data_IF_797535266345
#
_entry.id   IF_797535266345
#
_cell.length_a   1.000
_cell.length_b   1.000
_cell.length_c   1.000
_cell.angle_alpha   90.00
_cell.angle_beta   90.00
_cell.angle_gamma   90.00
#
_symmetry.space_group_name_H-M   'P 1'
#
loop_
_entity.id
_entity.type
_entity.pdbx_description
1 polymer ?
#
# COMPACT_ATOMS: atom_id res chain seq x y z
N UNK A 1 12.13 14.88 4.73
CA UNK A 1 11.59 15.22 3.07
C UNK A 1 11.06 15.43 2.35
N UNK A 2 10.28 16.97 2.29
CA UNK A 2 8.91 17.58 1.72
C UNK A 2 8.99 16.88 0.21
N UNK A 3 8.55 15.92 -0.22
CA UNK A 3 7.99 15.72 -1.53
C UNK A 3 7.33 16.59 -2.25
N UNK A 4 7.81 17.83 -2.93
CA UNK A 4 6.83 19.06 -3.26
C UNK A 4 6.83 18.76 -4.88
N UNK A 5 5.71 18.03 -5.02
CA UNK A 5 5.08 17.60 -6.16
C UNK A 5 4.79 19.30 -7.24
N UNK A 6 5.06 20.10 -7.21
CA UNK A 6 4.48 21.01 -7.90
C UNK A 6 3.96 20.79 -9.11
N UNK A 7 2.51 21.82 -9.16
CA UNK A 7 1.34 21.67 -10.28
C UNK A 7 1.36 21.76 -11.18
N UNK A 8 2.57 21.50 -11.82
CA UNK A 8 2.69 21.87 -13.43
C UNK A 8 3.30 20.51 -13.94
N UNK A 9 3.81 19.62 -13.25
CA UNK A 9 4.32 18.89 -14.17
C UNK A 9 3.34 17.79 -14.38
N UNK A 10 2.66 16.70 -15.08
CA UNK A 10 2.03 15.71 -15.13
C UNK A 10 2.76 14.24 -14.83
N UNK A 11 3.46 14.36 -13.25
CA UNK A 11 3.30 12.87 -13.13
C UNK A 11 2.32 11.82 -12.50
N UNK A 12 2.21 10.85 -14.12
CA UNK A 12 1.27 10.40 -13.55
C UNK A 12 2.54 8.84 -12.92
N UNK A 13 3.16 9.08 -13.19
CA UNK A 13 4.61 8.00 -12.79
C UNK A 13 5.38 8.72 -11.93
N UNK A 14 5.12 8.15 -10.98
CA UNK A 14 5.98 8.08 -9.58
C UNK A 14 7.27 7.15 -9.07
N UNK A 15 8.08 7.11 -9.44
CA UNK A 15 8.92 5.61 -8.79
C UNK A 15 10.26 6.21 -8.10
N UNK A 16 10.53 6.34 -6.99
CA UNK A 16 11.88 6.45 -6.00
C UNK A 16 12.19 4.94 -5.44
N UNK A 17 12.84 4.35 -6.03
CA UNK A 17 13.26 3.42 -5.27
C UNK A 17 15.03 3.36 -5.05
N UNK A 18 15.25 2.70 -4.09
CA UNK A 18 16.65 2.07 -3.44
C UNK A 18 17.34 3.68 -3.06
N UNK A 19 16.50 4.45 -2.05
CA UNK A 19 17.37 5.49 -1.45
C UNK A 19 17.04 5.20 -0.09
N UNK A 20 17.99 6.06 0.70
CA UNK A 20 18.47 6.25 2.76
C UNK A 20 17.41 7.07 2.69
N UNK A 21 16.22 7.32 1.62
CA UNK A 21 15.14 8.20 2.72
C UNK A 21 14.25 7.89 3.92
N UNK A 22 14.51 8.66 4.94
CA UNK A 22 13.65 9.07 6.23
C UNK A 22 12.78 9.58 6.83
N UNK A 23 12.07 9.66 7.63
CA UNK A 23 10.82 10.25 7.88
C UNK A 23 9.54 9.95 7.01
N UNK A 24 8.33 10.50 7.52
CA UNK A 24 7.25 10.57 7.34
C UNK A 24 6.67 10.86 5.67
N UNK A 25 6.14 10.64 5.46
CA UNK A 25 5.58 10.56 3.94
C UNK A 25 4.00 10.76 4.19
N UNK A 26 3.47 12.29 3.50
CA UNK A 26 2.12 12.45 3.59
C UNK A 26 1.45 12.12 2.19
N UNK A 27 0.89 10.91 2.67
CA UNK A 27 -0.08 10.56 1.28
C UNK A 27 -1.62 11.06 0.71
N UNK A 28 -1.84 11.95 1.75
CA UNK A 28 -3.38 12.60 1.67
C UNK A 28 -3.20 14.11 0.61
N UNK A 29 -2.04 14.42 -0.05
CA UNK A 29 -1.75 15.21 -0.59
C UNK A 29 -1.18 14.97 -1.92
N UNK A 30 -1.45 13.97 -2.73
CA UNK A 30 -0.86 13.43 -3.90
C UNK A 30 -1.53 13.91 -4.77
N UNK A 31 -1.03 14.58 -5.93
CA UNK A 31 -1.42 14.76 -7.69
C UNK A 31 -2.78 13.95 -7.59
N UNK A 32 -3.61 15.16 -7.99
CA UNK A 32 -4.93 14.23 -8.23
C UNK A 32 -4.50 13.32 -9.94
N UNK A 33 -4.03 13.92 -10.48
CA UNK A 33 -3.33 13.19 -11.89
C UNK A 33 -2.05 11.60 -11.33
N UNK A 34 -1.97 11.59 -10.60
CA UNK A 34 -1.41 10.82 -9.82
C UNK A 34 -2.14 8.90 -10.14
N UNK A 35 -1.38 8.50 -11.17
CA UNK A 35 -2.00 7.17 -11.76
C UNK A 35 -1.21 6.12 -10.90
N UNK A 36 0.08 6.04 -10.46
CA UNK A 36 0.94 5.17 -10.24
C UNK A 36 1.85 5.88 -9.06
N UNK A 37 2.46 5.18 -8.31
CA UNK A 37 3.50 5.57 -7.09
C UNK A 37 4.01 4.65 -6.57
N UNK A 38 5.28 4.22 -6.71
CA UNK A 38 6.47 3.60 -6.26
C UNK A 38 7.33 3.69 -5.67
N UNK A 39 7.05 3.64 -4.13
CA UNK A 39 8.23 3.92 -3.39
C UNK A 39 8.93 2.84 -2.56
N UNK A 40 9.82 2.07 -3.43
CA UNK A 40 9.98 1.00 -2.56
C UNK A 40 11.80 0.72 -1.73
N UNK A 41 12.29 0.23 -0.90
CA UNK A 41 13.51 0.14 -0.37
C UNK A 41 13.63 1.24 -0.25
N UNK A 42 13.20 1.80 1.11
CA UNK A 42 13.64 3.21 2.00
C UNK A 42 14.02 2.68 3.38
N UNK A 43 13.92 3.64 4.01
CA UNK A 43 13.60 3.63 5.24
C UNK A 43 12.33 4.82 5.82
N UNK A 44 11.51 5.11 5.15
CA UNK A 44 10.29 6.41 5.32
C UNK A 44 9.16 5.13 6.42
N UNK A 45 9.17 5.87 7.53
CA UNK A 45 7.97 5.76 8.64
C UNK A 45 7.29 6.42 9.13
N UNK A 46 6.00 5.60 9.85
CA UNK A 46 5.14 6.55 10.59
C UNK A 46 3.57 5.64 9.74
N UNK A 47 2.54 5.92 10.06
CA UNK A 47 1.50 5.44 8.91
C UNK A 47 1.07 6.43 7.90
N UNK A 48 0.50 5.32 7.20
CA UNK A 48 0.25 5.42 5.92
C UNK A 48 -1.91 5.90 5.79
N UNK A 49 -2.04 7.04 5.69
CA UNK A 49 -3.34 7.24 5.06
C UNK A 49 -4.20 6.91 3.99
N UNK A 50 -4.56 5.46 3.24
CA UNK A 50 -5.06 4.95 2.56
C UNK A 50 -6.63 5.28 2.27
N UNK A 51 -7.29 5.92 2.88
CA UNK A 51 -8.79 6.55 2.44
C UNK A 51 -8.54 7.87 2.12
N UNK A 52 -7.53 8.51 1.68
CA UNK A 52 -7.79 9.88 0.78
C UNK A 52 -6.83 10.10 -0.79
N UNK A 53 -6.27 8.71 -1.04
CA UNK A 53 -5.82 8.53 -2.34
C UNK A 53 -6.60 9.08 -3.22
N UNK A 54 -5.90 9.46 -4.31
CA UNK A 54 -6.33 10.08 -5.79
C UNK A 54 -7.57 8.84 -6.55
N UNK A 55 -8.59 9.42 -6.52
CA UNK A 55 -9.53 8.64 -7.41
C UNK A 55 -9.09 7.83 -8.68
N UNK A 56 -7.72 8.55 -9.27
CA UNK A 56 -7.24 7.96 -10.41
C UNK A 56 -5.91 7.08 -10.29
N UNK A 57 -5.78 6.70 -9.05
CA UNK A 57 -4.48 6.31 -8.66
C UNK A 57 -5.03 4.73 -9.09
N UNK A 58 -4.01 4.04 -9.70
CA UNK A 58 -4.11 2.48 -10.29
C UNK A 58 -3.25 1.59 -9.43
N UNK A 59 -2.16 2.52 -9.32
CA UNK A 59 -0.83 1.34 -8.48
C UNK A 59 -0.41 1.81 -7.46
N UNK A 60 -0.18 1.23 -5.86
CA UNK A 60 0.22 1.90 -5.17
C UNK A 60 1.55 0.91 -4.24
N UNK A 61 2.74 1.28 -4.64
CA UNK A 61 3.86 0.02 -3.84
C UNK A 61 4.86 1.07 -2.86
N UNK A 62 4.11 0.56 -1.57
CA UNK A 62 5.38 1.01 -1.12
C UNK A 62 6.69 -0.02 -0.19
N UNK A 63 6.55 -1.03 -0.62
CA UNK A 63 7.15 -2.69 -0.05
C UNK A 63 8.40 -1.83 0.26
N UNK A 64 9.36 -2.62 1.84
CA UNK A 64 10.32 -2.61 2.06
C UNK A 64 10.57 -1.34 2.74
N UNK A 65 10.00 -1.02 3.53
CA UNK A 65 9.94 0.67 3.86
C UNK A 65 9.83 0.03 5.59
N UNK A 66 9.49 1.32 6.52
CA UNK A 66 9.11 1.01 8.13
C UNK A 66 8.04 1.53 8.18
N UNK A 67 7.09 1.62 6.92
CA UNK A 67 5.80 1.94 7.53
C UNK A 67 5.27 1.35 8.64
N UNK A 68 4.41 1.84 9.41
CA UNK A 68 3.83 1.52 10.60
C UNK A 68 2.40 1.70 10.83
N UNK A 69 1.68 1.25 12.01
CA UNK A 69 -0.36 1.32 12.65
C UNK A 69 -0.92 0.65 11.55
N UNK A 70 -2.45 1.03 11.96
CA UNK A 70 -3.11 0.13 11.42
C UNK A 70 -3.60 0.41 9.86
N UNK A 71 -3.98 -0.12 8.93
CA UNK A 71 -4.65 -0.40 7.69
C UNK A 71 -6.14 -0.08 7.47
N UNK A 72 -6.26 0.95 6.90
CA UNK A 72 -7.61 1.01 6.52
C UNK A 72 -8.63 1.09 4.85
N UNK A 73 -8.47 -0.23 4.48
CA UNK A 73 -8.30 -0.48 2.94
C UNK A 73 -9.93 -0.03 2.22
N UNK A 74 -10.82 0.52 3.33
CA UNK A 74 -12.03 0.49 3.26
C UNK A 74 -12.71 1.77 2.08
N UNK A 75 -11.80 2.87 1.90
CA UNK A 75 -11.70 3.58 0.80
C UNK A 75 -11.07 3.41 -0.34
N UNK A 76 -10.25 2.40 -0.87
CA UNK A 76 -9.24 2.39 -1.75
C UNK A 76 -10.31 2.69 -3.02
N UNK A 77 -8.88 3.70 -3.71
CA UNK A 77 -9.19 4.17 -5.15
C UNK A 77 -10.41 2.89 -6.01
N UNK A 78 -11.47 3.18 -6.76
CA UNK A 78 -11.78 2.40 -7.43
C UNK A 78 -11.41 1.46 -8.59
N UNK A 79 -10.25 2.69 -9.53
CA UNK A 79 -9.07 2.54 -10.41
C UNK A 79 -8.19 1.65 -9.69
N UNK A 80 -7.50 1.57 -8.27
CA UNK A 80 -6.86 0.82 -7.81
C UNK A 80 -7.09 -0.71 -8.56
N UNK A 81 -5.47 -1.24 -9.12
CA UNK A 81 -5.36 -2.61 -9.40
C UNK A 81 -4.34 -2.76 -8.89
N UNK A 82 -3.10 -2.37 -7.96
CA UNK A 82 -2.33 -2.79 -7.41
C UNK A 82 -1.86 -1.98 -6.02
N UNK A 83 -2.06 -2.95 -5.00
CA UNK A 83 -1.32 -2.61 -3.59
C UNK A 83 -0.23 -3.74 -2.72
N UNK A 84 0.70 -2.81 -3.10
CA UNK A 84 2.13 -3.81 -2.34
C UNK A 84 2.13 -3.12 -1.49
N UNK A 85 1.91 -3.71 -0.02
CA UNK A 85 2.72 -2.97 1.32
C UNK A 85 3.35 -3.97 2.24
N UNK A 86 4.38 -4.90 1.17
CA UNK A 86 5.15 -5.94 1.89
C UNK A 86 6.29 -4.94 2.62
N UNK A 87 6.41 -5.76 3.71
CA UNK A 87 7.96 -5.11 4.27
C UNK A 87 8.06 -4.31 4.52
N UNK A 88 6.85 -4.00 5.69
CA UNK A 88 7.27 -2.97 6.68
C UNK A 88 6.55 -3.43 7.96
N UNK A 89 6.03 -2.62 8.86
CA UNK A 89 5.94 -3.20 9.96
C UNK A 89 3.50 -2.08 10.67
N UNK A 90 3.54 -2.92 9.61
CA UNK A 90 1.99 -2.50 9.61
C UNK A 90 1.52 -3.59 10.35
N UNK A 91 0.42 -2.89 11.42
CA UNK A 91 0.31 -3.85 12.48
C UNK A 91 -1.36 -3.88 12.88
N UNK A 92 -2.19 -4.71 13.57
CA UNK A 92 -3.20 -5.05 13.84
C UNK A 92 -4.43 -5.48 13.26
N UNK A 93 -5.71 -5.47 12.69
CA UNK A 93 -6.41 -5.97 11.96
C UNK A 93 -6.72 -5.11 10.65
N UNK A 94 -7.49 -6.10 9.83
CA UNK A 94 -7.41 -5.35 8.45
C UNK A 94 -9.06 -6.00 7.33
N UNK A 95 -9.50 -4.76 7.58
CA UNK A 95 -10.81 -5.26 6.78
C UNK A 95 -10.93 -5.44 5.32
N UNK A 96 -11.11 -6.66 4.65
CA UNK A 96 -10.82 -7.16 3.25
C UNK A 96 -12.02 -7.00 2.80
N UNK A 97 -13.68 -6.54 3.18
CA UNK A 97 -14.87 -6.42 2.70
C UNK A 97 -15.00 -5.65 1.73
N UNK A 98 -14.29 -4.47 1.40
CA UNK A 98 -14.48 -3.16 0.89
C UNK A 98 -13.68 -3.27 -0.21
N UNK A 99 -12.70 -3.94 -0.59
CA UNK A 99 -11.48 -3.63 -1.87
C UNK A 99 -12.20 -3.72 -3.03
N UNK A 100 -11.61 -2.68 -3.69
CA UNK A 100 -12.16 -2.38 -5.12
C UNK A 100 -12.39 -3.86 -6.46
N UNK A 101 -13.65 -3.94 -7.18
CA UNK A 101 -14.25 -5.07 -7.39
C UNK A 101 -12.83 -5.55 -8.56
N UNK A 102 -11.83 -4.30 -9.33
CA UNK A 102 -10.84 -3.95 -9.97
C UNK A 102 -9.38 -4.46 -9.86
N UNK A 103 -9.49 -4.79 -8.53
CA UNK A 103 -8.13 -5.05 -7.67
C UNK A 103 -7.31 -6.59 -7.83
N UNK A 104 -6.28 -6.61 -8.77
CA UNK A 104 -5.63 -7.28 -8.91
C UNK A 104 -5.02 -8.12 -8.15
N UNK A 105 -3.98 -7.50 -7.99
CA UNK A 105 -2.45 -7.47 -6.65
C UNK A 105 -2.86 -7.13 -5.30
N UNK A 106 -3.25 -7.76 -4.41
CA UNK A 106 -2.75 -7.30 -2.84
C UNK A 106 -1.49 -8.06 -2.04
N UNK A 107 -0.60 -7.19 -2.05
CA UNK A 107 0.34 -7.69 -1.16
C UNK A 107 0.43 -7.34 0.19
N UNK A 108 0.42 -7.72 1.29
CA UNK A 108 0.37 -7.05 2.88
C UNK A 108 1.13 -8.00 3.35
N UNK A 109 1.94 -9.39 2.70
CA UNK A 109 3.01 -9.82 3.35
C UNK A 109 4.39 -9.15 4.28
N UNK A 110 5.10 -10.34 4.89
CA UNK A 110 5.83 -9.39 5.69
C UNK A 110 5.73 -8.57 6.61
N UNK A 111 4.90 -8.43 7.28
CA UNK A 111 3.85 -7.41 7.80
C UNK A 111 3.50 -7.61 9.55
N UNK A 112 3.17 -6.89 10.49
CA UNK A 112 2.87 -7.52 11.74
C UNK A 112 1.09 -7.30 11.96
N UNK A 113 0.28 -7.81 10.81
CA UNK A 113 -0.92 -7.57 11.39
C UNK A 113 -1.41 -9.25 11.68
N UNK A 114 -2.72 -8.26 12.16
CA UNK A 114 -3.34 -10.00 12.83
C UNK A 114 -4.82 -10.00 12.65
N UNK A 115 -5.41 -11.26 13.32
CA UNK A 115 -7.23 -11.13 12.73
C UNK A 115 -7.22 -11.75 11.10
N UNK A 116 -8.63 -12.03 11.03
CA UNK A 116 -9.15 -12.46 10.30
C UNK A 116 -8.48 -12.14 8.29
N UNK A 117 -7.59 -11.70 8.56
CA UNK A 117 -6.69 -11.49 6.84
C UNK A 117 -6.45 -13.37 6.34
N UNK A 118 -6.85 -14.10 7.10
CA UNK A 118 -6.95 -15.40 6.85
C UNK A 118 -7.79 -16.20 6.37
N UNK A 119 -9.34 -15.23 5.99
CA UNK A 119 -10.14 -16.20 5.77
C UNK A 119 -11.42 -15.26 4.78
N UNK A 120 -10.60 -15.13 3.14
CA UNK A 120 -11.34 -15.13 2.37
C UNK A 120 -10.88 -16.03 1.16
N UNK A 121 -11.08 -17.24 1.08
CA UNK A 121 -11.30 -18.15 -0.04
C UNK A 121 -12.54 -17.86 -1.02
N UNK A 122 -12.94 -16.77 -1.29
CA UNK A 122 -13.76 -15.92 -1.94
C UNK A 122 -13.80 -14.95 -2.59
N UNK A 123 -12.18 -14.72 -2.80
CA UNK A 123 -11.78 -13.72 -4.05
C UNK A 123 -11.86 -14.31 -5.87
N UNK A 124 -12.69 -14.47 -6.26
CA UNK A 124 -12.51 -15.19 -7.66
C UNK A 124 -10.79 -15.55 -8.09
N UNK A 125 -11.11 -16.62 -8.88
CA UNK A 125 -9.66 -17.08 -8.91
C UNK A 125 -8.71 -16.91 -9.50
N UNK A 126 -9.21 -15.52 -10.35
CA UNK A 126 -8.19 -14.55 -11.00
C UNK A 126 -7.30 -13.63 -9.79
N UNK A 127 -7.64 -13.50 -8.99
CA UNK A 127 -6.61 -12.08 -8.34
C UNK A 127 -5.66 -12.76 -6.87
N UNK A 128 -5.71 -14.15 -7.01
CA UNK A 128 -4.71 -14.77 -5.90
C UNK A 128 -3.56 -15.18 -6.44
N UNK A 129 -1.96 -14.48 -6.71
CA UNK A 129 -1.06 -14.77 -7.07
C UNK A 129 0.04 -15.07 -5.97
N UNK A 130 -0.21 -14.47 -4.78
CA UNK A 130 1.01 -14.31 -4.09
C UNK A 130 0.20 -13.32 -2.22
N UNK A 131 -0.45 -14.36 -1.92
CA UNK A 131 -0.68 -14.35 -0.42
C UNK A 131 0.13 -15.36 0.30
N UNK A 132 0.62 -14.72 1.15
CA UNK A 132 0.94 -15.93 2.30
C UNK A 132 2.64 -16.36 1.95
N UNK A 133 3.50 -15.80 2.82
CA UNK A 133 4.60 -16.49 3.08
C UNK A 133 4.85 -16.21 4.48
N UNK A 134 4.50 -16.84 5.44
CA UNK A 134 5.62 -16.91 7.03
C UNK A 134 4.99 -16.07 8.04
N UNK A 135 4.13 -15.97 8.85
CA UNK A 135 4.00 -15.43 10.61
C UNK A 135 5.36 -16.38 11.15
N UNK A 136 6.57 -15.68 11.65
CA UNK A 136 7.38 -16.39 12.11
C UNK A 136 6.73 -17.46 13.44
N UNK A 137 7.30 -18.32 13.15
CA UNK A 137 7.47 -19.84 14.45
C UNK A 137 7.42 -19.17 16.24
N UNK A 138 6.50 -18.77 16.91
CA UNK A 138 7.22 -18.36 18.17
C UNK A 138 7.69 -19.65 18.71
N UNK A 139 8.94 -18.88 19.24
CA UNK A 139 10.25 -20.03 19.87
C UNK A 139 9.58 -19.92 21.35
#
# INVERSE_FOLDING_TARGET
MRIRVERHVQFSNCAIKKNKFTGSADFTRLPVDLSNLAIETNRLSGSVVLTQLPSNLEELILSNNQFSGALDLTRLPSSMSRLSLRKNSFSGTVDLSQLPQGLEELDLSDNELSGEVFIFRRLPSSTLRSIFRRAKPEE
#
